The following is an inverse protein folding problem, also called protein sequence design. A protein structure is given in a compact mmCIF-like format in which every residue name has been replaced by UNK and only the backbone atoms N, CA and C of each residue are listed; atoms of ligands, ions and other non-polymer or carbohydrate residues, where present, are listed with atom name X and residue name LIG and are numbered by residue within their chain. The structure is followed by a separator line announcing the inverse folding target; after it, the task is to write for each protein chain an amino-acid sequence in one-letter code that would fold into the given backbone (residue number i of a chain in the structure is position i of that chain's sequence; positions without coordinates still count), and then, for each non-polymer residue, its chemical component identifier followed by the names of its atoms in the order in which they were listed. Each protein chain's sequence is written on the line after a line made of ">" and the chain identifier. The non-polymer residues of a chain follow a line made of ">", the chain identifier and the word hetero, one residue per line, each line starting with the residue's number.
data_IF_325471964901
#
_entry.id   IF_325471964901
#
_cell.length_a   1.000
_cell.length_b   1.000
_cell.length_c   1.000
_cell.angle_alpha   90.00
_cell.angle_beta   90.00
_cell.angle_gamma   90.00
#
_symmetry.space_group_name_H-M   'P 1'
#
loop_
_entity.id
_entity.type
_entity.pdbx_description
1 polymer ?
#
# COMPACT_ATOMS: atom_id res chain seq x y z
N UNK A 1 1.64 -23.17 -9.17
CA UNK A 1 1.49 -23.05 -7.72
C UNK A 1 -0.09 -22.91 -7.88
N UNK A 2 -1.04 -24.14 -7.25
CA UNK A 2 -2.78 -23.90 -7.10
C UNK A 2 -2.83 -22.85 -5.83
N UNK A 3 -3.59 -22.42 -6.47
CA UNK A 3 -4.27 -21.34 -5.70
C UNK A 3 -4.58 -21.47 -4.23
N UNK A 4 -4.97 -23.07 -4.50
CA UNK A 4 -5.30 -23.59 -2.92
C UNK A 4 -3.91 -24.01 -2.20
N UNK A 5 -3.23 -24.31 -2.36
CA UNK A 5 -1.83 -24.26 -1.65
C UNK A 5 -1.28 -22.70 -1.00
N UNK A 6 -1.16 -21.61 -1.71
CA UNK A 6 -1.26 -20.53 -1.08
C UNK A 6 -2.02 -19.90 -0.50
N UNK A 7 -3.15 -20.31 -0.01
CA UNK A 7 -4.28 -20.23 0.79
C UNK A 7 -4.04 -21.34 1.89
N UNK A 8 -3.31 -22.57 2.19
CA UNK A 8 -2.75 -22.86 3.35
C UNK A 8 -2.27 -22.52 3.89
N UNK A 9 -0.89 -21.93 2.96
CA UNK A 9 0.32 -20.93 3.50
C UNK A 9 -0.06 -19.88 4.42
N UNK A 10 -1.14 -19.30 3.76
CA UNK A 10 -1.73 -17.63 3.98
C UNK A 10 -2.44 -17.97 5.55
N UNK A 11 -3.24 -19.46 5.49
CA UNK A 11 -4.13 -19.80 6.53
C UNK A 11 -3.24 -20.02 8.01
N UNK A 12 -2.22 -20.94 7.75
CA UNK A 12 -1.04 -21.23 8.95
C UNK A 12 -0.13 -19.91 9.29
N UNK A 13 -0.15 -18.82 8.15
CA UNK A 13 1.17 -17.82 8.73
C UNK A 13 0.20 -16.87 9.36
N UNK A 14 -0.92 -16.76 9.17
CA UNK A 14 -2.08 -16.24 9.81
C UNK A 14 -2.21 -16.59 10.98
N UNK A 15 -3.15 -17.87 11.28
CA UNK A 15 -2.77 -18.67 12.91
C UNK A 15 -1.64 -18.49 13.80
N UNK A 16 -0.09 -18.96 13.02
CA UNK A 16 1.00 -18.46 13.69
C UNK A 16 1.88 -17.03 14.24
N UNK A 17 0.95 -16.16 13.24
CA UNK A 17 0.94 -14.77 13.27
C UNK A 17 0.29 -14.13 14.66
N UNK A 18 -1.04 -14.47 14.77
CA UNK A 18 -1.97 -14.18 15.76
C UNK A 18 -1.45 -14.78 17.10
N UNK A 19 -0.99 -16.01 17.30
CA UNK A 19 -0.63 -16.72 18.08
C UNK A 19 0.69 -16.03 18.80
N UNK A 20 1.66 -15.81 17.63
CA UNK A 20 3.12 -15.13 18.15
C UNK A 20 2.66 -13.72 19.02
N UNK A 21 1.14 -12.88 18.40
CA UNK A 21 1.59 -11.79 19.29
C UNK A 21 0.69 -11.75 20.29
N UNK A 22 -0.24 -12.97 20.54
CA UNK A 22 -0.86 -13.52 22.37
C UNK A 22 0.21 -13.93 23.14
N UNK A 23 1.24 -14.43 22.83
CA UNK A 23 2.08 -14.87 23.23
C UNK A 23 3.74 -13.69 23.95
N UNK A 24 3.75 -12.79 22.61
CA UNK A 24 4.32 -11.53 23.03
C UNK A 24 3.66 -10.77 24.17
N UNK A 25 2.14 -10.29 23.57
CA UNK A 25 1.68 -9.49 24.94
C UNK A 25 1.61 -10.44 26.57
N UNK A 26 1.70 -11.64 26.20
CA UNK A 26 1.89 -12.74 27.55
C UNK A 26 3.58 -12.11 27.91
N UNK A 27 4.43 -12.08 27.54
CA UNK A 27 5.44 -12.21 27.70
C UNK A 27 5.97 -10.79 28.32
N UNK A 28 4.95 -9.92 27.66
CA UNK A 28 5.33 -8.49 28.09
C UNK A 28 4.75 -8.14 29.33
N UNK A 29 3.83 -8.87 29.66
CA UNK A 29 3.14 -9.09 31.61
C UNK A 29 4.20 -10.07 32.00
N UNK A 30 5.12 -10.45 31.91
CA UNK A 30 6.24 -11.37 32.80
C UNK A 30 7.25 -10.44 32.53
N UNK A 31 7.74 -9.83 31.69
CA UNK A 31 9.04 -8.61 31.56
C UNK A 31 8.44 -7.63 31.25
N UNK A 32 8.37 -6.19 32.61
CA UNK A 32 7.71 -5.40 32.29
C UNK A 32 8.62 -4.41 31.25
N UNK A 33 10.45 -4.46 31.20
CA UNK A 33 10.78 -3.70 30.38
C UNK A 33 10.35 -3.89 28.93
N UNK A 34 9.57 -4.79 28.39
CA UNK A 34 8.91 -5.12 27.09
C UNK A 34 7.81 -4.46 27.23
N UNK A 35 7.19 -3.45 28.03
CA UNK A 35 6.40 -2.82 28.00
C UNK A 35 6.11 -1.64 28.25
N UNK A 36 5.46 -1.05 26.75
CA UNK A 36 5.27 0.37 26.70
C UNK A 36 6.49 1.13 25.82
N UNK A 37 6.12 2.33 24.80
CA UNK A 37 7.68 3.11 24.79
C UNK A 37 7.45 4.15 25.80
N UNK A 38 8.15 4.79 26.37
CA UNK A 38 8.86 5.71 27.13
C UNK A 38 8.19 6.94 26.28
N UNK A 39 7.46 7.98 27.09
CA UNK A 39 7.26 9.20 26.54
C UNK A 39 7.85 9.75 26.08
N UNK A 40 7.09 10.83 25.16
CA UNK A 40 7.45 11.13 23.86
C UNK A 40 8.55 12.30 24.08
N UNK A 41 9.17 12.65 25.09
CA UNK A 41 10.19 13.55 25.42
C UNK A 41 11.07 13.45 26.09
N UNK A 42 11.89 12.56 25.60
CA UNK A 42 13.15 12.32 25.82
C UNK A 42 14.08 12.20 24.38
N UNK A 43 15.26 13.02 25.01
CA UNK A 43 16.42 12.97 24.04
C UNK A 43 16.72 12.12 23.74
N UNK A 44 18.24 12.43 22.29
CA UNK A 44 18.31 11.57 20.95
C UNK A 44 19.26 10.60 21.84
N UNK A 45 19.28 10.66 23.21
CA UNK A 45 20.39 9.41 24.08
C UNK A 45 19.46 8.15 24.25
N UNK A 46 18.34 8.39 24.36
CA UNK A 46 17.16 7.33 24.34
C UNK A 46 16.63 6.41 23.30
N UNK A 47 17.00 6.69 21.83
CA UNK A 47 17.16 6.23 20.57
C UNK A 47 17.27 5.00 20.96
N UNK A 48 18.52 4.54 21.30
CA UNK A 48 19.18 3.61 21.21
C UNK A 48 18.75 2.16 22.11
N UNK A 49 17.99 2.90 23.39
CA UNK A 49 17.32 1.77 24.58
C UNK A 49 16.52 1.20 23.76
N UNK A 50 15.39 2.40 23.07
CA UNK A 50 14.43 1.75 21.86
C UNK A 50 14.66 1.34 21.22
N UNK A 51 15.18 1.48 20.39
CA UNK A 51 16.03 0.46 19.51
C UNK A 51 16.43 -1.33 19.64
N UNK A 52 17.37 -1.45 20.93
CA UNK A 52 17.39 -2.49 21.65
C UNK A 52 16.49 -2.93 21.83
N UNK A 53 15.45 -2.44 22.39
CA UNK A 53 14.17 -3.05 22.74
C UNK A 53 13.04 -3.93 21.59
N UNK A 54 12.97 -2.70 20.76
CA UNK A 54 12.39 -2.99 19.38
C UNK A 54 13.06 -4.88 18.56
N UNK A 55 14.36 -4.44 18.74
CA UNK A 55 15.02 -5.59 18.20
C UNK A 55 14.75 -6.84 19.08
N UNK A 56 15.14 -6.49 20.61
CA UNK A 56 14.87 -7.85 21.63
C UNK A 56 13.12 -8.32 21.39
N UNK A 57 12.16 -7.85 21.41
CA UNK A 57 11.09 -7.93 21.11
C UNK A 57 10.49 -8.73 19.61
N UNK A 58 11.67 -8.44 18.48
CA UNK A 58 11.45 -8.95 17.43
C UNK A 58 11.64 -10.05 17.18
N UNK A 59 12.91 -9.82 18.08
CA UNK A 59 13.55 -11.39 18.15
C UNK A 59 12.77 -12.30 18.81
N UNK A 60 11.74 -12.11 19.87
CA UNK A 60 11.29 -12.90 20.54
C UNK A 60 10.51 -13.79 19.76
N UNK A 61 9.43 -12.43 18.85
CA UNK A 61 8.48 -12.84 17.96
C UNK A 61 8.49 -13.90 17.35
N UNK A 62 10.39 -13.46 16.28
CA UNK A 62 10.44 -14.77 15.61
C UNK A 62 10.43 -15.92 16.21
N UNK A 63 11.61 -15.95 17.41
CA UNK A 63 11.59 -17.39 18.04
C UNK A 63 10.75 -18.39 18.57
N UNK A 64 9.34 -17.30 18.75
CA UNK A 64 8.28 -17.82 19.14
C UNK A 64 7.76 -18.63 17.64
N UNK A 65 7.82 -18.50 16.84
CA UNK A 65 7.30 -18.38 15.24
C UNK A 65 7.50 -19.32 14.93
N UNK A 66 9.09 -19.42 14.92
CA UNK A 66 10.08 -20.61 14.65
C UNK A 66 9.91 -21.83 15.51
N UNK A 67 9.42 -21.87 16.44
CA UNK A 67 9.46 -23.02 17.79
C UNK A 67 8.08 -23.43 17.27
N UNK A 68 7.07 -22.72 17.22
CA UNK A 68 5.25 -22.80 16.82
C UNK A 68 5.26 -23.77 15.07
N UNK A 69 6.29 -23.06 14.23
CA UNK A 69 6.17 -23.58 12.89
C UNK A 69 6.74 -25.15 12.94
N UNK A 70 7.70 -25.16 13.70
CA UNK A 70 8.61 -26.59 14.06
C UNK A 70 7.66 -27.37 14.46
N UNK A 71 6.70 -27.21 15.41
CA UNK A 71 5.22 -28.28 15.75
C UNK A 71 4.27 -28.57 14.92
N UNK A 72 4.36 -27.74 13.54
CA UNK A 72 3.97 -28.35 12.30
C UNK A 72 4.74 -29.59 11.91
N UNK A 73 5.62 -29.90 12.06
CA UNK A 73 6.53 -30.98 11.57
C UNK A 73 6.25 -32.36 12.35
N UNK A 74 6.15 -33.62 12.33
CA UNK A 74 6.25 -34.82 13.16
C UNK A 74 7.07 -35.65 12.69
N UNK A 75 8.40 -36.54 13.28
CA UNK A 75 9.00 -35.48 14.38
C UNK A 75 9.25 -33.96 14.21
N UNK A 76 9.17 -33.06 15.63
CA UNK A 76 9.94 -31.75 15.85
C UNK A 76 10.97 -31.54 15.55
N UNK A 77 11.05 -30.51 13.73
CA UNK A 77 12.35 -30.24 13.68
C UNK A 77 12.51 -29.05 13.33
N UNK A 78 13.62 -28.50 14.21
CA UNK A 78 13.91 -26.58 14.04
C UNK A 78 14.53 -26.17 12.48
N UNK A 79 14.66 -27.12 12.52
CA UNK A 79 15.14 -26.71 10.62
C UNK A 79 14.98 -27.47 9.70
N UNK A 80 13.26 -28.52 9.79
CA UNK A 80 12.75 -28.92 8.80
C UNK A 80 12.02 -27.73 8.18
N UNK A 81 11.18 -28.19 7.39
CA UNK A 81 10.36 -27.83 6.28
C UNK A 81 8.81 -28.45 6.32
N UNK A 82 8.37 -27.12 6.00
CA UNK A 82 6.50 -27.43 5.62
C UNK A 82 5.88 -27.70 4.46
N UNK A 83 6.09 -28.69 4.09
CA UNK A 83 5.66 -29.11 3.37
C UNK A 83 3.94 -29.41 2.89
N UNK A 84 3.68 -28.21 1.73
CA UNK A 84 2.26 -27.81 1.51
C UNK A 84 1.58 -29.07 0.74
N UNK A 85 2.33 -29.40 0.57
CA UNK A 85 1.88 -30.75 -1.23
C UNK A 85 2.31 -32.06 -0.34
N UNK A 86 1.18 -33.06 -0.41
CA UNK A 86 1.67 -34.18 0.08
C UNK A 86 2.05 -35.11 -0.97
N UNK A 87 2.78 -34.55 -2.04
CA UNK A 87 2.95 -35.02 -3.47
C UNK A 87 4.53 -35.04 -3.72
N UNK A 88 5.06 -33.81 -2.99
CA UNK A 88 6.27 -33.26 -3.06
C UNK A 88 6.93 -32.78 -2.39
N UNK A 89 7.64 -33.67 -1.77
CA UNK A 89 8.65 -33.80 -0.60
C UNK A 89 9.88 -32.73 -0.82
N UNK A 90 10.17 -32.26 -1.82
CA UNK A 90 11.56 -31.58 -2.26
C UNK A 90 11.21 -30.26 -2.01
N UNK A 91 10.21 -29.87 -2.26
CA UNK A 91 9.55 -28.21 -2.78
C UNK A 91 8.80 -27.68 -0.76
N UNK A 92 9.28 -27.93 0.27
CA UNK A 92 8.95 -27.60 1.45
C UNK A 92 9.58 -26.38 1.55
N UNK A 93 9.04 -25.36 2.51
CA UNK A 93 9.59 -24.05 3.16
C UNK A 93 10.09 -24.73 4.20
N UNK A 94 11.16 -23.85 4.21
CA UNK A 94 12.00 -23.59 5.55
C UNK A 94 11.18 -23.49 6.63
N UNK A 95 11.57 -23.83 7.64
CA UNK A 95 10.42 -23.20 9.22
C UNK A 95 11.00 -21.74 9.37
N UNK A 96 12.46 -21.20 9.54
CA UNK A 96 12.65 -19.86 9.82
C UNK A 96 12.12 -18.96 8.47
N UNK A 97 11.66 -19.46 7.30
CA UNK A 97 11.20 -18.38 6.53
C UNK A 97 9.71 -18.46 6.49
N UNK A 98 8.96 -18.98 7.14
CA UNK A 98 7.39 -19.12 7.61
C UNK A 98 7.53 -18.44 9.29
N UNK A 99 8.86 -18.74 9.73
CA UNK A 99 8.66 -17.38 11.34
C UNK A 99 9.24 -16.06 10.57
N UNK A 100 9.93 -15.97 9.93
CA UNK A 100 10.30 -14.16 9.28
C UNK A 100 8.49 -13.93 8.75
N UNK A 101 8.01 -14.62 8.16
CA UNK A 101 7.21 -14.37 7.59
C UNK A 101 5.56 -13.86 8.41
N UNK A 102 5.82 -15.04 9.70
CA UNK A 102 4.69 -14.62 10.90
C UNK A 102 5.41 -13.15 11.80
N UNK A 103 6.45 -13.51 11.87
CA UNK A 103 6.96 -12.53 12.67
C UNK A 103 7.23 -10.71 12.50
N UNK A 104 7.41 -10.70 11.16
CA UNK A 104 7.62 -9.40 10.47
C UNK A 104 6.73 -8.21 10.54
N UNK A 105 5.30 -8.93 11.38
CA UNK A 105 4.42 -7.91 11.52
C UNK A 105 3.75 -7.57 10.23
N UNK A 106 2.72 -6.26 10.33
CA UNK A 106 1.98 -5.56 9.35
C UNK A 106 2.61 -5.61 8.03
N UNK A 107 4.02 -4.45 8.51
CA UNK A 107 4.80 -3.75 7.37
C UNK A 107 4.88 -5.21 6.59
N UNK A 108 5.18 -6.25 6.22
CA UNK A 108 5.74 -7.15 5.43
C UNK A 108 4.29 -7.54 4.49
N UNK A 109 3.09 -7.78 5.62
CA UNK A 109 2.10 -8.30 4.73
C UNK A 109 1.42 -7.22 4.02
N UNK A 110 1.50 -5.83 4.31
CA UNK A 110 0.95 -4.88 3.37
C UNK A 110 2.00 -4.51 2.07
N UNK A 111 3.05 -4.75 2.42
CA UNK A 111 3.96 -4.28 1.18
C UNK A 111 3.76 -6.04 0.25
N UNK A 112 3.56 -7.33 0.93
CA UNK A 112 2.95 -8.72 0.12
C UNK A 112 1.59 -8.60 -0.09
N UNK A 113 0.50 -7.53 0.40
CA UNK A 113 -0.79 -7.75 -0.37
C UNK A 113 -1.07 -6.91 -1.22
N UNK A 114 0.47 -5.60 -1.41
CA UNK A 114 0.69 -4.78 -2.39
C UNK A 114 0.91 -5.35 -3.71
N UNK A 115 2.35 -6.71 -3.67
CA UNK A 115 2.60 -7.27 -4.57
C UNK A 115 1.54 -8.38 -5.28
N UNK A 116 0.56 -8.93 -4.32
CA UNK A 116 -0.67 -10.12 -4.59
C UNK A 116 -1.59 -9.19 -5.80
N UNK A 117 -1.94 -7.72 -5.31
CA UNK A 117 -2.86 -7.00 -5.81
C UNK A 117 -2.13 -6.79 -7.11
N UNK A 118 -0.98 -6.13 -7.45
CA UNK A 118 -0.06 -6.27 -8.69
C UNK A 118 0.27 -7.20 -9.54
N UNK A 119 0.01 -8.52 -8.97
CA UNK A 119 0.28 -9.96 -9.62
C UNK A 119 -1.51 -9.70 -10.48
N UNK A 120 -2.25 -9.51 -9.70
CA UNK A 120 -3.79 -9.39 -9.54
C UNK A 120 -4.63 -8.98 -11.22
N UNK A 121 -3.56 -7.93 -10.90
CA UNK A 121 -3.95 -6.91 -12.00
C UNK A 121 -3.74 -7.08 -13.45
N UNK A 122 -2.08 -7.07 -13.18
CA UNK A 122 -1.48 -7.68 -14.19
C UNK A 122 -2.27 -8.78 -15.16
N UNK A 123 -2.54 -9.68 -14.73
CA UNK A 123 -3.84 -11.15 -15.23
C UNK A 123 -4.95 -10.37 -15.27
N UNK A 124 -5.33 -9.31 -15.27
CA UNK A 124 -6.83 -9.16 -15.97
C UNK A 124 -6.54 -8.03 -17.00
N UNK A 125 -5.47 -7.42 -16.78
CA UNK A 125 -4.44 -6.64 -17.94
C UNK A 125 -4.40 -7.68 -18.95
N UNK A 126 -3.87 -8.71 -19.06
CA UNK A 126 -3.17 -10.13 -20.17
C UNK A 126 -4.64 -10.59 -20.54
N UNK A 127 -5.88 -10.64 -20.06
CA UNK A 127 -6.93 -11.18 -20.21
C UNK A 127 -7.57 -9.93 -20.84
N UNK A 128 -7.67 -8.92 -20.48
CA UNK A 128 -8.10 -7.82 -21.60
C UNK A 128 -7.25 -7.19 -22.79
N UNK A 129 -6.29 -7.61 -22.64
CA UNK A 129 -5.48 -7.72 -23.99
C UNK A 129 -5.64 -8.60 -24.92
N UNK A 130 -5.83 -9.68 -24.45
CA UNK A 130 -5.96 -11.10 -25.48
C UNK A 130 -7.38 -10.91 -25.45
N UNK A 131 -8.65 -10.45 -24.82
CA UNK A 131 -9.87 -9.74 -25.79
C UNK A 131 -9.51 -8.88 -26.70
N UNK A 132 -9.15 -7.96 -26.74
CA UNK A 132 -8.57 -7.47 -27.59
C UNK A 132 -7.79 -7.25 -28.55
N UNK A 133 -6.64 -8.32 -28.77
CA UNK A 133 -6.28 -9.20 -29.84
C UNK A 133 -7.12 -9.94 -30.70
N UNK A 134 -7.78 -10.87 -29.92
CA UNK A 134 -9.45 -11.52 -30.78
C UNK A 134 -10.28 -10.56 -31.47
N UNK A 135 -10.43 -9.82 -30.75
CA UNK A 135 -11.10 -8.40 -31.27
C UNK A 135 -10.62 -8.25 -33.08
N UNK A 136 -8.74 -7.58 -32.48
CA UNK A 136 -8.63 -7.51 -33.84
C UNK A 136 -8.38 -8.17 -34.95
N UNK A 137 -8.28 -9.67 -34.41
CA UNK A 137 -7.80 -10.27 -35.09
C UNK A 137 -9.08 -10.66 -36.01
N UNK A 138 -10.12 -10.95 -35.46
CA UNK A 138 -11.63 -11.05 -36.04
C UNK A 138 -12.16 -9.38 -37.31
N UNK A 139 -11.46 -8.57 -36.79
CA UNK A 139 -12.26 -7.46 -37.66
C UNK A 139 -11.09 -7.01 -38.68
N UNK A 140 -9.38 -8.02 -38.90
CA UNK A 140 -8.78 -8.12 -39.89
C UNK A 140 -9.21 -9.02 -41.28
N UNK A 141 -10.27 -10.20 -40.11
CA UNK A 141 -10.85 -11.37 -41.54
C UNK A 141 -11.75 -10.69 -41.99
N UNK A 142 -12.47 -9.99 -41.65
CA UNK A 142 -13.43 -9.12 -42.30
C UNK A 142 -13.43 -8.11 -43.69
N UNK A 143 -12.01 -7.87 -43.91
CA UNK A 143 -11.43 -6.67 -44.67
C UNK A 143 -10.97 -7.54 -46.04
N UNK A 144 -10.62 -8.70 -46.05
CA UNK A 144 -10.71 -9.13 -47.28
C UNK A 144 -11.76 -9.33 -48.31
N UNK A 145 -12.52 -9.22 -48.34
CA UNK A 145 -13.97 -9.04 -48.97
C UNK A 145 -13.84 -8.17 -49.33
N UNK A 146 -14.04 -7.66 -50.61
CA UNK A 146 -14.85 -6.51 -51.15
C UNK A 146 -15.09 -5.15 -50.66
N UNK A 147 -14.41 -4.30 -51.20
CA UNK A 147 -14.77 -3.49 -51.82
C UNK A 147 -15.37 -1.87 -51.10
N UNK A 148 -15.15 -0.78 -50.99
CA UNK A 148 -15.73 0.05 -51.04
C UNK A 148 -15.83 0.87 -49.68
N UNK A 149 -15.13 2.27 -49.16
CA UNK A 149 -14.95 3.57 -48.99
C UNK A 149 -14.22 3.52 -47.10
N UNK A 150 -13.87 4.19 -47.49
CA UNK A 150 -12.74 5.16 -46.38
C UNK A 150 -13.57 5.08 -45.22
N UNK A 151 -13.49 4.61 -44.39
CA UNK A 151 -13.79 4.36 -42.91
C UNK A 151 -12.91 4.84 -42.30
N UNK A 152 -12.76 6.31 -42.05
CA UNK A 152 -11.36 7.71 -41.49
C UNK A 152 -12.11 6.64 -39.69
N UNK A 153 -11.52 5.75 -39.54
CA UNK A 153 -11.65 5.72 -38.11
C UNK A 153 -10.47 6.73 -37.37
N UNK A 154 -11.19 7.31 -37.30
CA UNK A 154 -11.52 8.41 -36.01
C UNK A 154 -10.46 7.46 -35.10
N UNK A 155 -10.07 7.48 -34.24
CA UNK A 155 -9.27 6.77 -33.12
C UNK A 155 -10.63 7.68 -32.25
N UNK A 156 -11.24 6.81 -31.23
CA UNK A 156 -12.59 8.03 -30.63
C UNK A 156 -11.34 7.72 -29.38
N UNK A 157 -10.70 9.03 -29.33
CA UNK A 157 -10.24 9.66 -28.09
C UNK A 157 -11.73 10.05 -27.74
N UNK A 158 -11.95 9.01 -26.26
CA UNK A 158 -13.35 9.08 -25.87
C UNK A 158 -12.53 10.20 -24.99
N UNK A 159 -13.52 11.35 -25.35
CA UNK A 159 -13.25 12.83 -24.19
C UNK A 159 -14.03 12.25 -23.43
N UNK A 160 -12.89 12.15 -22.08
CA UNK A 160 -12.70 11.56 -21.06
C UNK A 160 -13.60 13.33 -20.14
N UNK A 161 -14.86 12.42 -19.97
CA UNK A 161 -15.45 13.65 -19.28
C UNK A 161 -14.99 14.26 -17.94
N UNK A 162 -14.53 15.40 -18.44
CA UNK A 162 -14.13 16.01 -17.30
C UNK A 162 -14.97 16.68 -16.10
N UNK A 163 -14.52 16.34 -14.61
CA UNK A 163 -15.47 16.99 -13.19
C UNK A 163 -14.42 17.92 -13.02
N UNK A 164 -15.29 18.95 -12.87
CA UNK A 164 -14.68 20.28 -11.99
C UNK A 164 -14.78 19.41 -10.31
N UNK A 165 -13.54 19.69 -9.69
CA UNK A 165 -12.69 19.10 -8.05
C UNK A 165 -12.79 20.38 -7.64
N UNK A 166 -13.08 20.49 -6.38
CA UNK A 166 -12.82 21.72 -5.47
C UNK A 166 -11.43 21.05 -4.67
N UNK A 167 -10.52 21.68 -4.04
CA UNK A 167 -9.61 22.13 -3.27
C UNK A 167 -9.47 22.88 -2.40
N UNK A 168 -9.76 23.03 -0.99
CA UNK A 168 -9.55 23.92 -0.27
C UNK A 168 -8.12 23.86 0.92
N UNK A 169 -7.84 24.72 1.05
CA UNK A 169 -6.58 24.58 1.70
C UNK A 169 -6.85 25.54 2.75
N UNK A 170 -6.17 25.19 4.02
CA UNK A 170 -6.64 26.27 5.36
C UNK A 170 -5.13 26.51 6.18
N UNK A 171 -5.00 27.03 5.94
CA UNK A 171 -3.29 27.54 6.56
C UNK A 171 -3.57 27.93 7.87
N UNK A 172 -2.67 27.30 9.12
CA UNK A 172 -2.50 28.01 10.34
C UNK A 172 -1.06 28.31 10.96
N UNK A 173 -1.04 29.86 11.58
CA UNK A 173 -0.26 29.91 12.16
C UNK A 173 1.05 30.50 11.19
N UNK A 174 0.92 31.07 10.64
CA UNK A 174 1.57 32.08 9.67
C UNK A 174 1.45 31.76 8.19
N UNK A 175 2.31 32.03 7.20
CA UNK A 175 2.61 32.00 5.81
C UNK A 175 3.22 30.62 5.86
N UNK A 176 2.33 29.87 4.55
CA UNK A 176 3.16 28.51 4.11
C UNK A 176 3.08 28.38 2.56
N UNK A 177 3.16 27.33 1.91
CA UNK A 177 3.04 27.35 0.63
C UNK A 177 2.61 25.57 0.99
N UNK A 178 1.12 25.47 -0.30
CA UNK A 178 0.73 23.91 -0.54
C UNK A 178 1.25 23.48 -1.92
N UNK A 179 1.71 22.91 -2.22
CA UNK A 179 1.61 22.38 -4.16
C UNK A 179 0.65 21.24 -3.97
N UNK A 180 0.15 20.74 -4.54
CA UNK A 180 -0.82 19.48 -5.75
C UNK A 180 -0.73 19.71 -6.72
N UNK A 181 -0.11 18.67 -6.87
CA UNK A 181 1.08 18.22 -8.30
C UNK A 181 0.56 17.00 -8.91
N UNK A 182 -0.65 16.93 -10.12
CA UNK A 182 -1.08 15.67 -10.76
C UNK A 182 -0.19 15.14 -11.59
N UNK A 183 -0.09 13.38 -11.44
CA UNK A 183 0.93 12.71 -12.59
C UNK A 183 0.02 13.17 -13.95
N UNK A 184 1.08 12.98 -14.75
CA UNK A 184 0.33 13.06 -16.22
C UNK A 184 0.53 14.80 -16.99
N UNK A 185 0.90 15.32 -15.88
CA UNK A 185 0.74 17.00 -16.45
C UNK A 185 -0.82 17.38 -16.11
N UNK A 186 -1.43 16.96 -15.90
CA UNK A 186 -3.24 17.04 -15.39
C UNK A 186 -3.40 18.46 -14.53
N UNK A 187 -2.25 19.01 -14.00
CA UNK A 187 -2.35 20.52 -13.39
C UNK A 187 -1.43 20.61 -12.53
N UNK A 188 -1.37 21.56 -12.02
CA UNK A 188 -0.48 21.98 -10.72
C UNK A 188 -1.72 23.25 -10.04
N UNK A 189 -1.63 22.74 -8.43
CA UNK A 189 -2.69 23.64 -7.59
C UNK A 189 -1.55 24.14 -6.47
N UNK A 190 -0.91 25.25 -6.71
CA UNK A 190 -0.12 26.37 -5.68
C UNK A 190 -0.89 26.94 -4.71
N UNK A 191 -1.06 26.57 -3.23
CA UNK A 191 -1.78 27.41 -2.58
C UNK A 191 -0.72 28.27 -1.59
N UNK A 192 -0.63 29.34 -1.27
CA UNK A 192 0.15 30.36 -0.59
C UNK A 192 -0.07 30.81 0.62
N UNK A 193 -1.65 30.80 0.78
CA UNK A 193 -2.44 31.19 1.64
C UNK A 193 -3.94 30.59 1.91
N UNK A 194 -5.26 30.44 2.51
CA UNK A 194 -6.42 29.89 3.27
C UNK A 194 -7.08 30.43 1.68
N UNK A 195 -7.40 29.37 0.93
CA UNK A 195 -8.54 29.50 -0.07
C UNK A 195 -9.06 28.11 -1.08
N UNK A 196 -10.04 28.24 -1.54
CA UNK A 196 -10.32 27.05 -2.22
C UNK A 196 -9.70 27.06 -4.27
N UNK A 197 -9.65 26.68 -4.70
CA UNK A 197 -9.40 26.10 -6.22
C UNK A 197 -9.78 25.12 -6.28
N UNK A 198 -9.87 25.51 -7.72
CA UNK A 198 -11.04 24.17 -8.60
C UNK A 198 -9.99 23.60 -9.72
N UNK A 199 -10.19 22.58 -10.12
CA UNK A 199 -9.29 22.07 -10.93
C UNK A 199 -10.57 20.56 -11.83
N UNK A 200 -10.32 21.09 -13.51
CA UNK A 200 -11.12 19.36 -14.05
C UNK A 200 -10.02 18.53 -14.18
N UNK A 201 -10.86 17.54 -13.68
CA UNK A 201 -10.12 16.65 -13.57
C UNK A 201 -10.92 15.37 -14.53
N UNK A 202 -10.21 14.35 -15.49
CA UNK A 202 -11.01 13.48 -16.34
C UNK A 202 -11.43 12.35 -14.96
N UNK A 203 -12.58 11.19 -15.25
CA UNK A 203 -13.41 10.39 -14.15
C UNK A 203 -11.72 9.21 -14.65
N UNK A 204 -11.99 8.46 -13.04
CA UNK A 204 -11.17 7.38 -13.14
C UNK A 204 -10.16 7.87 -11.44
N UNK A 205 -9.32 6.80 -11.42
CA UNK A 205 -8.26 6.78 -10.56
C UNK A 205 -7.13 7.89 -10.89
N UNK A 206 -6.88 8.86 -9.66
CA UNK A 206 -5.59 9.63 -10.55
C UNK A 206 -5.32 9.91 -9.36
N UNK A 207 -3.40 9.63 -9.52
CA UNK A 207 -2.86 10.29 -8.56
C UNK A 207 -2.04 11.25 -8.31
N UNK A 208 -1.45 12.04 -7.03
CA UNK A 208 -1.39 13.46 -7.51
C UNK A 208 0.24 13.40 -5.51
N UNK A 209 0.82 14.61 -6.24
CA UNK A 209 1.90 14.58 -5.08
C UNK A 209 1.41 15.79 -4.43
N UNK A 210 1.64 16.25 -3.13
CA UNK A 210 1.33 17.13 -1.93
C UNK A 210 2.85 17.20 -1.40
N UNK A 211 3.17 18.41 -1.74
CA UNK A 211 4.45 18.79 -1.04
C UNK A 211 4.07 20.47 -0.56
N UNK A 212 5.08 21.01 -0.15
CA UNK A 212 4.95 22.39 0.32
C UNK A 212 5.88 22.53 1.88
N UNK A 213 5.68 23.84 2.65
CA UNK A 213 5.71 24.49 3.69
C UNK A 213 4.88 25.51 4.63
N UNK A 214 4.67 24.89 5.67
CA UNK A 214 4.15 25.71 6.61
C UNK A 214 4.72 26.45 7.99
N UNK A 215 3.74 27.41 8.36
CA UNK A 215 5.03 28.34 9.77
C UNK A 215 5.77 26.74 10.42
N UNK A 216 6.62 27.36 11.03
CA UNK A 216 7.49 26.59 11.83
C UNK A 216 6.96 26.87 13.31
N UNK A 217 6.46 27.68 13.51
CA UNK A 217 5.76 28.40 14.73
C UNK A 217 4.89 26.49 15.28
N UNK A 218 4.62 26.53 16.75
CA UNK A 218 3.53 25.62 17.40
C UNK A 218 2.06 25.62 16.60
N UNK A 219 1.77 26.88 16.23
CA UNK A 219 0.27 27.02 15.59
C UNK A 219 0.32 26.31 13.96
N UNK A 220 1.82 26.34 13.62
CA UNK A 220 2.10 26.18 11.91
C UNK A 220 1.51 24.84 11.68
N UNK A 221 0.21 24.82 10.18
CA UNK A 221 -0.45 23.95 9.98
C UNK A 221 -1.16 24.01 8.70
N UNK A 222 -0.97 23.30 8.05
CA UNK A 222 -1.95 22.92 6.46
C UNK A 222 -3.06 22.03 6.87
N UNK A 223 -4.24 22.32 6.59
CA UNK A 223 -5.53 20.83 6.16
C UNK A 223 -5.95 21.06 4.53
N UNK A 224 -5.57 20.58 3.85
CA UNK A 224 -6.32 20.30 2.89
C UNK A 224 -7.31 19.09 2.58
N UNK A 225 -8.84 19.48 2.21
CA UNK A 225 -10.19 19.26 2.13
C UNK A 225 -10.32 19.31 0.70
N UNK A 226 -10.91 18.04 -0.36
CA UNK A 226 -11.26 17.59 -1.68
C UNK A 226 -12.70 17.70 -1.43
N UNK A 227 -13.37 18.14 -1.94
CA UNK A 227 -14.94 18.03 -2.39
C UNK A 227 -15.24 18.10 -3.74
N UNK A 228 -16.23 17.50 -4.09
CA UNK A 228 -17.18 17.28 -5.25
C UNK A 228 -17.29 15.92 -5.79
N UNK A 229 -17.20 15.71 -6.91
CA UNK A 229 -17.49 14.53 -7.72
C UNK A 229 -16.63 13.12 -7.68
N UNK A 230 -15.91 13.34 -6.25
CA UNK A 230 -14.66 12.67 -5.60
C UNK A 230 -14.85 11.64 -4.59
N UNK A 231 -14.01 10.39 -4.52
CA UNK A 231 -13.91 9.55 -3.27
C UNK A 231 -12.39 9.66 -3.23
N UNK A 232 -11.92 10.75 -1.93
CA UNK A 232 -10.87 10.57 -1.68
C UNK A 232 -10.72 10.77 -0.25
N UNK A 233 -9.50 9.91 0.37
CA UNK A 233 -9.35 10.14 2.11
C UNK A 233 -8.97 11.48 2.78
N UNK A 234 -9.53 12.97 1.88
CA UNK A 234 -9.31 14.01 2.41
C UNK A 234 -10.31 14.36 3.75
N UNK A 235 -9.84 14.73 4.34
CA UNK A 235 -9.05 15.86 4.80
C UNK A 235 -7.66 15.60 5.45
N UNK A 236 -6.66 16.05 5.10
CA UNK A 236 -5.52 15.82 4.84
C UNK A 236 -4.67 16.93 5.90
N UNK A 237 -4.04 16.25 6.97
CA UNK A 237 -3.61 17.17 8.24
C UNK A 237 -1.76 17.47 7.79
N UNK A 238 -1.00 18.37 7.89
CA UNK A 238 0.35 18.42 7.75
C UNK A 238 0.44 19.31 8.76
N UNK A 239 1.34 19.18 9.99
CA UNK A 239 2.29 20.02 10.93
C UNK A 239 2.78 20.95 10.66
N UNK A 240 3.30 21.59 11.40
CA UNK A 240 4.64 22.61 11.41
C UNK A 240 5.99 22.07 10.42
N UNK A 241 6.49 23.05 9.41
CA UNK A 241 7.92 22.75 8.99
C UNK A 241 7.49 22.53 7.35
N UNK A 242 8.57 21.62 7.14
CA UNK A 242 8.15 21.20 5.21
C UNK A 242 7.80 19.96 5.63
N UNK A 243 6.63 20.14 4.23
CA UNK A 243 6.06 18.88 4.31
C UNK A 243 6.69 17.86 3.17
N UNK A 244 7.16 16.75 3.10
CA UNK A 244 7.92 16.27 2.32
C UNK A 244 6.39 15.77 1.06
N UNK A 245 7.20 15.60 -0.41
CA UNK A 245 6.47 15.15 -0.93
C UNK A 245 5.85 13.79 -0.83
N UNK A 246 4.51 13.95 -1.11
CA UNK A 246 3.89 12.11 -0.24
C UNK A 246 2.79 11.87 -1.93
N UNK A 247 2.69 10.92 -2.43
CA UNK A 247 1.90 10.45 -3.79
C UNK A 247 0.74 9.98 -2.78
N UNK A 248 -0.67 10.47 -2.97
CA UNK A 248 -2.27 10.40 -2.79
C UNK A 248 -2.73 10.12 -3.76
N UNK A 249 -4.09 9.20 -3.64
CA UNK A 249 -4.51 8.18 -4.72
C UNK A 249 -6.10 8.90 -4.56
N UNK A 250 -7.01 9.55 -5.58
CA UNK A 250 -8.52 9.98 -5.48
C UNK A 250 -8.90 9.64 -6.64
N UNK A 251 -10.42 9.09 -6.32
CA UNK A 251 -11.30 8.62 -7.72
C UNK A 251 -12.27 9.85 -8.08
N UNK A 252 -12.37 9.91 -9.08
CA UNK A 252 -13.17 11.04 -10.20
C UNK A 252 -13.91 9.95 -10.44
N UNK A 253 -15.68 10.24 -9.97
CA UNK A 253 -16.70 10.04 -10.31
C UNK A 253 -17.46 10.49 -11.33
#
# INVERSE_FOLDING_TARGET
>A
MELTIIMKLISVVLAISLASERLVTFLKTIIPFLAGPQPPDVSAENSKTELIRKAIVMLIAFAVSWVGASFLDSPANLWGHLSLDPNDMNKGIPFFIIAIMASGGSAIWTNLLGFAKAIKDIGAEKKTQEKFNTLKKSDEFRFAGNGLKAFNIVGAKTESELKTINFEAAFSGGSGQLTVLFENGLGELIFSNSGTKTLDLPQGALNYIISGSSSNGPGGGIVLSISGSVISNAPHSYGPGIIWPNIQTMIVT
#
